data_IF_937244598360
#
_entry.id   IF_937244598360
#
_cell.length_a   1.000
_cell.length_b   1.000
_cell.length_c   1.000
_cell.angle_alpha   90.00
_cell.angle_beta   90.00
_cell.angle_gamma   90.00
#
_symmetry.space_group_name_H-M   'P 1'
#
loop_
_entity.id
_entity.type
_entity.pdbx_description
1 polymer ?
#
# COMPACT_ATOMS: atom_id res chain seq x y z
N UNK A 1 -17.47 1.65 16.31
CA UNK A 1 -17.40 1.38 15.13
C UNK A 1 -15.50 0.90 15.34
N UNK A 2 -15.00 0.11 16.64
CA UNK A 2 -14.06 -0.54 16.84
C UNK A 2 -13.51 -1.71 15.90
N UNK A 3 -13.03 -1.45 14.62
CA UNK A 3 -12.41 -1.96 13.56
C UNK A 3 -11.53 -2.90 14.37
N UNK A 4 -11.95 -3.82 14.75
CA UNK A 4 -11.31 -5.20 14.66
C UNK A 4 -10.35 -5.65 13.60
N UNK A 5 -9.28 -5.11 13.63
CA UNK A 5 -7.78 -5.33 13.11
C UNK A 5 -7.86 -5.25 10.84
N UNK A 6 -8.74 -5.30 11.02
CA UNK A 6 -8.92 -4.95 8.91
C UNK A 6 -8.81 -3.69 8.28
N UNK A 7 -9.49 -2.83 9.10
CA UNK A 7 -9.49 -1.33 8.40
C UNK A 7 -9.38 -0.47 9.68
N UNK A 8 -7.73 -0.36 9.80
CA UNK A 8 -7.16 0.34 11.18
C UNK A 8 -7.60 0.38 12.51
N UNK A 9 -7.98 -1.10 13.01
CA UNK A 9 -7.88 -1.49 14.14
C UNK A 9 -6.32 -2.52 14.34
N UNK A 10 -6.07 -2.31 15.74
CA UNK A 10 -4.42 -3.32 15.60
C UNK A 10 -4.21 -4.72 14.71
N UNK A 11 -3.42 -4.37 14.17
CA UNK A 11 -2.76 -5.64 13.27
C UNK A 11 -2.48 -6.77 14.09
N UNK A 12 -3.41 -7.81 13.58
CA UNK A 12 -3.41 -9.55 13.97
C UNK A 12 -1.58 -9.74 14.08
N UNK A 13 -1.60 -10.44 15.07
CA UNK A 13 0.14 -11.07 15.72
C UNK A 13 0.20 -11.89 16.07
N UNK A 14 -0.91 -12.50 16.75
CA UNK A 14 -0.85 -14.07 17.18
C UNK A 14 -0.58 -15.17 16.19
N UNK A 15 0.21 -16.39 16.40
CA UNK A 15 0.71 -17.23 15.61
C UNK A 15 -0.12 -18.32 16.06
N UNK A 16 -0.41 -18.27 17.81
CA UNK A 16 -1.37 -19.29 18.27
C UNK A 16 -2.51 -18.52 18.96
N UNK A 17 -3.63 -19.18 18.85
CA UNK A 17 -4.15 -18.75 20.31
C UNK A 17 -5.86 -19.56 20.66
N UNK A 18 -6.12 -19.77 21.34
CA UNK A 18 -7.25 -20.79 22.29
C UNK A 18 -8.35 -20.03 22.87
N UNK A 19 -9.53 -20.80 23.16
CA UNK A 19 -10.43 -20.70 24.38
C UNK A 19 -10.57 -22.01 25.14
N UNK A 20 -9.86 -21.96 26.37
CA UNK A 20 -10.12 -23.29 27.36
C UNK A 20 -11.79 -22.76 28.20
N UNK A 21 -12.62 -23.77 28.40
CA UNK A 21 -13.54 -23.92 29.19
C UNK A 21 -13.32 -24.84 30.07
N UNK A 22 -13.49 -24.78 31.21
CA UNK A 22 -13.80 -25.79 32.51
C UNK A 22 -12.31 -26.28 32.33
N UNK A 23 -11.13 -25.87 32.18
CA UNK A 23 -9.64 -26.36 31.68
C UNK A 23 -9.13 -27.29 30.64
N UNK A 24 -10.18 -27.15 30.02
CA UNK A 24 -10.10 -27.75 28.70
C UNK A 24 -10.00 -26.79 27.22
N UNK A 25 -9.05 -27.47 26.30
CA UNK A 25 -9.37 -26.31 25.39
C UNK A 25 -10.54 -26.46 24.53
N UNK A 26 -11.34 -25.46 24.09
CA UNK A 26 -12.55 -25.50 23.42
C UNK A 26 -12.60 -25.37 22.00
N UNK A 27 -11.69 -24.02 21.53
CA UNK A 27 -11.41 -24.05 20.23
C UNK A 27 -10.10 -23.40 20.24
N UNK A 28 -9.28 -23.16 19.48
CA UNK A 28 -7.95 -23.25 18.98
C UNK A 28 -7.74 -22.58 17.72
N UNK A 29 -7.01 -21.83 17.10
CA UNK A 29 -6.62 -21.56 16.29
C UNK A 29 -5.05 -21.30 15.48
N UNK A 30 -4.51 -21.81 15.00
CA UNK A 30 -3.13 -22.48 14.19
C UNK A 30 -2.51 -21.33 13.51
N UNK A 31 -2.33 -20.25 13.39
CA UNK A 31 -1.69 -19.82 11.89
C UNK A 31 -0.74 -19.76 11.34
N UNK A 32 0.58 -20.73 12.15
CA UNK A 32 1.79 -20.99 11.85
C UNK A 32 2.76 -20.34 12.20
N UNK A 33 3.96 -20.76 11.70
CA UNK A 33 5.41 -19.67 12.03
C UNK A 33 5.09 -17.96 11.27
N UNK A 34 4.20 -18.30 9.85
CA UNK A 34 3.75 -17.72 8.88
C UNK A 34 2.75 -16.56 8.83
N UNK A 35 2.03 -17.02 10.20
CA UNK A 35 0.63 -16.53 9.65
C UNK A 35 0.43 -15.63 10.34
N UNK A 36 1.01 -14.57 11.47
CA UNK A 36 1.15 -13.62 12.12
C UNK A 36 0.36 -12.35 11.35
N UNK A 37 1.06 -12.24 10.52
CA UNK A 37 1.13 -10.83 9.74
C UNK A 37 0.05 -10.97 8.19
N UNK A 38 0.66 -12.52 7.78
CA UNK A 38 0.47 -12.50 6.59
C UNK A 38 -1.44 -12.92 6.35
N UNK A 39 -1.65 -14.27 7.17
CA UNK A 39 -2.76 -14.84 6.34
C UNK A 39 -4.14 -13.86 6.81
N UNK A 40 -3.93 -13.17 8.13
CA UNK A 40 -4.91 -12.85 8.55
C UNK A 40 -5.03 -11.45 7.18
N UNK A 41 -3.80 -10.45 7.05
CA UNK A 41 -4.31 -9.43 6.14
C UNK A 41 -4.75 -9.29 4.89
N UNK A 42 -4.33 -11.10 4.52
CA UNK A 42 -4.14 -10.96 3.06
C UNK A 42 -5.26 -11.90 2.99
N UNK A 43 -6.14 -12.10 3.74
CA UNK A 43 -7.86 -12.83 3.40
C UNK A 43 -8.63 -12.43 2.59
N UNK A 44 -8.58 -11.35 1.61
CA UNK A 44 -9.20 -10.85 0.78
C UNK A 44 -8.22 -10.22 -0.27
N UNK A 45 -6.79 -10.83 -0.26
CA UNK A 45 -6.26 -10.42 -1.25
C UNK A 45 -6.49 -10.83 -2.60
N UNK A 46 -6.85 -11.60 -2.91
CA UNK A 46 -7.86 -12.12 -4.76
C UNK A 46 -9.26 -11.82 -4.50
N UNK A 47 -9.47 -11.15 -3.83
CA UNK A 47 -11.10 -10.57 -4.07
C UNK A 47 -11.28 -9.30 -4.37
N UNK A 48 -11.87 -9.12 -5.46
CA UNK A 48 -12.22 -7.88 -5.92
C UNK A 48 -13.69 -7.35 -6.33
N UNK A 49 -14.02 -6.38 -5.22
CA UNK A 49 -15.51 -5.84 -5.00
C UNK A 49 -16.04 -5.38 -6.14
N UNK A 50 -17.39 -5.59 -6.48
CA UNK A 50 -18.14 -5.38 -7.85
C UNK A 50 -18.98 -4.17 -7.07
N UNK A 51 -19.31 -3.30 -7.85
CA UNK A 51 -20.69 -2.33 -7.67
C UNK A 51 -21.87 -2.76 -7.45
N UNK A 52 -23.06 -2.38 -6.83
CA UNK A 52 -23.72 -3.32 -6.08
C UNK A 52 -23.65 -4.36 -4.91
N UNK A 53 -22.27 -4.76 -5.02
CA UNK A 53 -22.49 -6.34 -3.83
C UNK A 53 -22.62 -6.04 -2.78
N UNK A 54 -23.31 -7.26 -1.90
CA UNK A 54 -23.27 -7.09 -0.47
C UNK A 54 -21.86 -7.07 -0.31
N UNK A 55 -21.16 -6.32 0.85
CA UNK A 55 -20.01 -6.24 1.41
C UNK A 55 -20.33 -7.06 2.60
N UNK A 56 -21.18 -7.06 3.37
CA UNK A 56 -21.40 -7.74 4.78
C UNK A 56 -21.05 -9.46 4.07
N UNK A 57 -21.77 -9.96 3.36
CA UNK A 57 -21.51 -11.42 2.83
C UNK A 57 -19.60 -12.03 1.87
N UNK A 58 -19.57 -10.24 1.58
CA UNK A 58 -18.64 -10.10 0.82
C UNK A 58 -16.93 -10.46 2.00
N UNK A 59 -17.36 -9.82 3.46
CA UNK A 59 -16.03 -9.28 3.86
C UNK A 59 -16.19 -9.31 5.80
N UNK A 60 -17.58 -9.29 5.86
CA UNK A 60 -18.17 -9.12 7.27
C UNK A 60 -18.18 -10.45 7.96
N UNK A 61 -19.11 -11.32 7.07
CA UNK A 61 -19.25 -12.64 7.53
C UNK A 61 -18.00 -13.27 8.17
N UNK A 62 -17.32 -12.82 7.41
CA UNK A 62 -15.58 -13.67 7.35
C UNK A 62 -14.79 -13.29 8.55
N UNK A 63 -15.00 -12.01 8.48
CA UNK A 63 -14.12 -11.47 9.25
C UNK A 63 -14.69 -11.66 11.07
N UNK A 64 -16.21 -11.82 10.74
CA UNK A 64 -16.69 -11.89 12.93
C UNK A 64 -17.56 -13.38 12.79
N UNK A 65 -17.01 -14.34 11.95
CA UNK A 65 -17.36 -15.67 12.12
C UNK A 65 -17.49 -15.73 13.86
N UNK A 66 -18.72 -15.98 14.24
CA UNK A 66 -18.83 -16.55 15.61
C UNK A 66 -17.85 -18.00 15.87
N UNK A 67 -17.44 -18.11 17.15
CA UNK A 67 -17.35 -19.37 17.77
C UNK A 67 -18.11 -20.17 18.63
N UNK A 68 -18.14 -20.91 18.58
CA UNK A 68 -19.30 -21.94 19.19
C UNK A 68 -19.05 -23.15 20.07
N UNK A 69 -19.39 -23.86 20.94
CA UNK A 69 -18.94 -24.48 21.58
C UNK A 69 -19.67 -24.91 23.03
N UNK A 70 -19.89 -26.34 23.35
CA UNK A 70 -20.84 -26.77 24.54
C UNK A 70 -19.65 -26.97 25.89
N UNK A 71 -19.91 -26.57 26.83
CA UNK A 71 -19.60 -26.78 28.15
C UNK A 71 -20.35 -27.14 29.32
N UNK A 72 -19.87 -28.28 30.01
CA UNK A 72 -20.24 -28.79 31.16
C UNK A 72 -20.15 -28.43 31.78
N UNK A 73 -20.61 -27.92 33.21
CA UNK A 73 -20.37 -27.03 33.90
C UNK A 73 -20.88 -28.16 35.09
N UNK A 74 -19.96 -28.07 36.22
CA UNK A 74 -20.71 -29.46 37.99
C UNK A 74 -20.38 -29.02 39.00
N UNK A 75 -19.57 -27.35 39.08
CA UNK A 75 -19.73 -27.03 40.29
C UNK A 75 -20.77 -25.49 40.53
N UNK A 76 -21.78 -25.65 39.62
CA UNK A 76 -22.35 -24.14 39.40
C UNK A 76 -21.27 -22.75 39.33
N UNK A 77 -19.61 -23.01 38.78
CA UNK A 77 -19.18 -21.72 38.35
C UNK A 77 -18.83 -22.03 36.40
N UNK A 78 -18.86 -21.36 35.91
CA UNK A 78 -18.45 -21.42 34.01
C UNK A 78 -16.94 -20.93 34.65
N UNK A 79 -15.73 -21.29 33.89
CA UNK A 79 -14.84 -20.79 34.16
C UNK A 79 -14.14 -20.72 32.30
N UNK A 80 -13.76 -19.92 32.19
CA UNK A 80 -13.64 -19.34 30.74
C UNK A 80 -12.36 -18.79 30.89
N UNK A 81 -10.82 -19.00 29.77
CA UNK A 81 -9.67 -18.79 29.58
C UNK A 81 -9.17 -18.29 28.35
N UNK A 82 -8.81 -16.92 27.96
CA UNK A 82 -8.46 -16.81 26.73
C UNK A 82 -7.42 -16.99 26.73
N UNK A 83 -6.39 -17.10 25.58
CA UNK A 83 -5.04 -17.35 25.59
C UNK A 83 -4.45 -16.93 23.92
N UNK A 84 -3.61 -16.00 24.60
CA UNK A 84 -2.57 -15.97 22.43
C UNK A 84 -1.22 -15.81 22.86
N UNK A 85 0.04 -15.99 21.98
CA UNK A 85 0.79 -16.11 22.17
C UNK A 85 1.70 -14.78 21.70
N UNK A 86 0.63 -14.19 21.40
CA UNK A 86 0.75 -12.18 20.98
C UNK A 86 0.05 -11.55 22.42
N UNK A 87 0.86 -10.42 22.90
CA UNK A 87 0.19 -9.36 23.41
C UNK A 87 -1.36 -8.83 22.20
N UNK A 88 -2.33 -8.09 23.06
CA UNK A 88 -3.43 -7.65 22.76
C UNK A 88 -3.94 -8.88 21.58
N UNK A 89 -3.84 -10.00 21.29
CA UNK A 89 -4.33 -10.93 20.46
C UNK A 89 -5.52 -12.04 20.78
N UNK A 90 -6.13 -11.59 21.69
CA UNK A 90 -7.20 -12.19 22.23
C UNK A 90 -8.03 -11.56 23.00
N UNK A 91 -8.58 -10.36 22.33
CA UNK A 91 -9.19 -9.53 22.81
C UNK A 91 -10.82 -10.09 22.08
N UNK A 92 -11.90 -9.72 23.25
CA UNK A 92 -13.29 -10.39 22.67
C UNK A 92 -14.13 -9.45 22.65
N UNK A 93 -14.56 -9.43 21.76
CA UNK A 93 -15.85 -8.05 21.72
C UNK A 93 -17.62 -8.55 22.28
N UNK A 94 -17.91 -9.83 22.51
CA UNK A 94 -18.81 -10.64 23.10
C UNK A 94 -18.53 -12.02 23.35
N UNK A 95 -19.62 -12.08 24.35
CA UNK A 95 -19.71 -13.55 24.76
C UNK A 95 -21.48 -13.44 25.21
N UNK A 96 -21.95 -14.91 24.50
CA UNK A 96 -23.47 -15.09 24.80
C UNK A 96 -22.99 -16.40 25.41
N UNK A 97 -23.67 -16.93 26.29
CA UNK A 97 -23.69 -17.94 27.03
C UNK A 97 -25.31 -18.53 27.57
N UNK A 98 -25.72 -19.81 27.40
CA UNK A 98 -27.02 -19.91 27.81
C UNK A 98 -27.18 -21.30 27.82
N UNK A 99 -28.10 -21.72 29.18
CA UNK A 99 -27.86 -23.23 29.39
C UNK A 99 -28.42 -24.08 28.12
N UNK A 100 -27.94 -25.59 28.16
CA UNK A 100 -28.76 -26.32 27.46
C UNK A 100 -30.08 -26.44 27.39
N UNK A 101 -30.55 -26.29 27.97
CA UNK A 101 -32.08 -26.08 28.10
C UNK A 101 -32.50 -25.43 27.29
N UNK A 102 -31.95 -24.00 27.28
CA UNK A 102 -32.62 -23.03 26.49
C UNK A 102 -32.07 -22.89 24.56
N UNK A 103 -31.30 -23.96 24.09
CA UNK A 103 -30.34 -23.57 22.89
C UNK A 103 -30.62 -23.42 21.86
N UNK A 104 -32.26 -23.57 21.75
CA UNK A 104 -33.15 -23.04 20.62
C UNK A 104 -33.29 -21.17 20.93
N UNK A 105 -33.46 -20.94 22.06
CA UNK A 105 -34.04 -19.67 22.17
C UNK A 105 -32.48 -18.64 22.18
N UNK A 106 -31.21 -19.12 22.50
CA UNK A 106 -30.22 -19.12 22.36
C UNK A 106 -29.49 -18.89 21.14
N UNK A 107 -29.73 -19.96 20.53
CA UNK A 107 -29.49 -19.92 18.78
C UNK A 107 -30.42 -18.82 18.03
N UNK A 108 -31.52 -18.26 18.08
CA UNK A 108 -32.27 -17.59 17.91
C UNK A 108 -31.60 -16.34 18.40
N UNK A 109 -31.90 -16.09 19.65
CA UNK A 109 -30.87 -14.52 20.19
C UNK A 109 -29.28 -14.28 19.10
N UNK A 110 -28.64 -15.28 18.89
CA UNK A 110 -27.40 -15.47 18.15
C UNK A 110 -27.25 -14.74 16.97
N UNK A 111 -28.83 -15.10 16.40
CA UNK A 111 -28.80 -14.91 14.58
C UNK A 111 -29.24 -13.23 14.94
N UNK A 112 -30.65 -13.03 15.75
CA UNK A 112 -30.78 -11.87 15.97
C UNK A 112 -29.66 -11.06 16.17
N UNK A 113 -28.91 -11.25 16.68
CA UNK A 113 -27.33 -10.42 17.03
C UNK A 113 -26.99 -9.87 15.88
N UNK A 114 -26.67 -10.91 14.99
CA UNK A 114 -25.96 -11.61 13.61
C UNK A 114 -26.86 -10.25 12.22
N UNK A 115 -28.00 -10.54 12.88
CA UNK A 115 -29.01 -9.80 11.72
C UNK A 115 -28.78 -8.27 12.03
N UNK A 116 -29.08 -8.15 13.40
CA UNK A 116 -29.04 -6.56 13.77
C UNK A 116 -27.54 -5.94 13.29
N UNK A 117 -26.66 -6.72 13.47
CA UNK A 117 -25.06 -6.32 12.90
C UNK A 117 -25.26 -5.80 11.52
N UNK A 118 -25.42 -6.95 10.75
CA UNK A 118 -25.84 -6.92 9.58
C UNK A 118 -26.86 -5.60 8.92
N UNK A 119 -27.98 -5.35 9.57
CA UNK A 119 -29.00 -4.15 9.25
C UNK A 119 -28.15 -2.31 9.43
N UNK A 120 -27.35 -2.98 10.93
CA UNK A 120 -26.76 -1.59 11.44
C UNK A 120 -25.40 -1.13 10.31
N UNK A 121 -24.80 -2.28 10.17
CA UNK A 121 -23.82 -2.36 9.04
C UNK A 121 -23.93 -1.50 7.63
N UNK A 122 -25.36 -2.40 7.03
CA UNK A 122 -25.33 -1.81 5.83
C UNK A 122 -26.24 -0.61 5.44
N UNK A 123 -26.73 -0.14 6.96
CA UNK A 123 -27.00 1.46 6.81
C UNK A 123 -26.17 2.63 6.78
N UNK A 124 -24.87 1.89 7.27
CA UNK A 124 -23.84 2.61 7.24
C UNK A 124 -22.53 2.58 6.46
N UNK A 125 -22.71 1.39 5.93
CA UNK A 125 -21.76 0.94 4.48
C UNK A 125 -22.22 1.22 3.61
N UNK A 126 -22.72 2.56 3.11
CA UNK A 126 -23.12 3.18 1.93
C UNK A 126 -22.12 3.31 0.65
N UNK A 127 -22.39 2.27 -0.26
CA UNK A 127 -21.91 2.78 -1.50
C UNK A 127 -21.53 4.08 -2.28
N UNK A 128 -20.64 4.95 -1.89
CA UNK A 128 -20.81 6.12 -2.73
C UNK A 128 -20.21 5.64 -4.39
N UNK A 129 -21.35 6.08 -5.41
CA UNK A 129 -21.05 5.80 -6.29
C UNK A 129 -20.48 6.81 -7.69
N UNK A 130 -19.47 6.93 -8.12
CA UNK A 130 -18.96 7.56 -9.33
C UNK A 130 -20.20 7.95 -10.67
N UNK A 131 -20.06 8.91 -10.70
CA UNK A 131 -20.77 9.00 -12.31
C UNK A 131 -20.06 8.28 -14.00
N UNK A 132 -21.21 8.02 -14.85
CA UNK A 132 -20.61 6.73 -15.46
C UNK A 132 -19.86 7.93 -16.76
N UNK A 133 -20.11 8.90 -16.75
CA UNK A 133 -19.24 10.02 -17.67
C UNK A 133 -20.39 10.06 -18.60
N UNK A 134 -20.41 9.13 -19.27
CA UNK A 134 -21.25 9.01 -20.53
C UNK A 134 -22.77 7.90 -20.29
N UNK A 135 -23.64 7.95 -21.49
CA UNK A 135 -24.64 7.26 -21.77
C UNK A 135 -24.77 6.48 -22.64
N UNK A 136 -25.43 5.19 -22.29
CA UNK A 136 -26.16 4.14 -23.25
C UNK A 136 -27.06 4.05 -24.78
N UNK A 137 -27.83 5.69 -24.65
CA UNK A 137 -28.16 6.12 -25.80
C UNK A 137 -27.48 7.12 -26.82
N UNK A 138 -25.95 7.67 -26.30
CA UNK A 138 -25.31 8.26 -26.72
C UNK A 138 -24.37 7.49 -27.66
N UNK A 139 -24.67 5.64 -27.54
CA UNK A 139 -23.77 4.86 -28.16
C UNK A 139 -24.63 4.34 -29.47
N UNK A 140 -24.14 4.10 -30.28
CA UNK A 140 -24.37 3.71 -31.40
C UNK A 140 -25.24 2.13 -31.83
N UNK A 141 -26.27 1.77 -32.08
CA UNK A 141 -26.78 0.90 -32.14
C UNK A 141 -25.82 -0.37 -32.68
N UNK A 142 -25.27 0.00 -33.64
CA UNK A 142 -24.27 -1.23 -34.70
C UNK A 142 -23.18 -1.41 -32.86
N UNK A 143 -22.88 -0.47 -32.35
CA UNK A 143 -21.73 -0.98 -31.64
C UNK A 143 -22.31 -1.78 -30.13
N UNK A 144 -23.50 -1.16 -29.51
CA UNK A 144 -24.18 -2.22 -28.98
C UNK A 144 -24.71 -3.13 -29.03
N UNK A 145 -25.03 -3.61 -30.36
CA UNK A 145 -25.18 -5.08 -30.69
C UNK A 145 -24.34 -5.72 -31.25
N UNK A 146 -23.27 -5.52 -30.96
CA UNK A 146 -21.76 -6.54 -30.61
C UNK A 146 -21.61 -7.07 -29.04
N UNK A 147 -22.62 -6.75 -28.62
CA UNK A 147 -22.75 -6.96 -27.20
C UNK A 147 -21.79 -6.30 -25.88
N UNK A 148 -21.04 -5.37 -26.57
CA UNK A 148 -20.12 -5.13 -25.35
C UNK A 148 -19.04 -3.72 -26.31
N UNK A 149 -18.74 -2.80 -25.72
CA UNK A 149 -18.36 -1.78 -26.25
C UNK A 149 -16.83 -1.67 -25.34
N UNK A 150 -15.63 -1.65 -26.36
CA UNK A 150 -14.22 -1.08 -26.32
C UNK A 150 -14.09 0.31 -26.55
N UNK A 151 -13.29 0.70 -26.04
CA UNK A 151 -12.83 2.29 -26.13
C UNK A 151 -11.85 2.50 -25.32
N UNK A 152 -10.37 3.37 -25.93
CA UNK A 152 -9.42 3.95 -25.43
C UNK A 152 -10.08 4.76 -24.33
N UNK A 153 -9.35 4.37 -23.03
CA UNK A 153 -8.70 6.00 -21.92
C UNK A 153 -7.71 6.10 -22.06
N UNK A 154 -7.72 7.31 -20.88
CA UNK A 154 -6.85 8.17 -20.95
C UNK A 154 -6.45 7.79 -19.33
N UNK A 155 -4.49 6.98 -19.33
CA UNK A 155 -4.24 6.84 -17.81
C UNK A 155 -4.05 7.50 -16.84
N UNK A 156 -4.41 8.89 -17.02
CA UNK A 156 -4.24 10.49 -16.41
C UNK A 156 -5.32 10.46 -16.00
N UNK A 157 -6.20 9.58 -16.16
CA UNK A 157 -8.08 9.69 -15.70
C UNK A 157 -8.00 8.43 -14.98
N UNK A 158 -9.22 8.10 -13.96
CA UNK A 158 -9.47 7.17 -13.38
C UNK A 158 -10.99 6.80 -13.86
N UNK A 159 -10.75 4.98 -14.72
CA UNK A 159 -11.90 4.49 -15.14
C UNK A 159 -12.38 3.59 -14.21
N UNK A 160 -13.82 3.83 -13.76
CA UNK A 160 -14.69 3.09 -12.95
C UNK A 160 -15.41 1.57 -13.61
N UNK A 161 -15.70 1.17 -12.62
CA UNK A 161 -17.15 -0.19 -13.20
C UNK A 161 -17.59 0.65 -13.26
N UNK A 162 -18.46 1.69 -13.25
CA UNK A 162 -19.55 1.84 -13.91
C UNK A 162 -19.45 3.02 -15.23
N UNK A 163 -18.28 3.16 -15.02
CA UNK A 163 -17.70 4.11 -16.59
C UNK A 163 -18.58 3.77 -17.95
N UNK A 164 -19.54 4.73 -18.54
CA UNK A 164 -19.67 4.91 -20.08
C UNK A 164 -18.95 5.35 -20.75
N UNK A 165 -18.38 4.80 -21.64
CA UNK A 165 -17.46 5.78 -22.97
C UNK A 165 -18.15 6.68 -23.56
N UNK A 166 -17.31 8.30 -24.08
CA UNK A 166 -18.48 9.10 -24.42
C UNK A 166 -18.27 8.35 -26.36
N UNK A 167 -19.04 8.83 -27.37
CA UNK A 167 -18.72 8.20 -28.67
C UNK A 167 -17.07 8.30 -28.95
N UNK A 168 -16.65 9.46 -28.76
CA UNK A 168 -15.32 9.81 -29.25
C UNK A 168 -14.20 9.32 -28.84
N UNK A 169 -14.54 8.46 -27.87
CA UNK A 169 -13.11 7.35 -27.42
C UNK A 169 -13.12 6.14 -27.99
N UNK A 170 -14.50 5.26 -28.59
CA UNK A 170 -14.85 4.31 -29.21
C UNK A 170 -13.87 4.20 -30.54
N UNK A 171 -12.59 3.86 -29.84
CA UNK A 171 -11.20 3.88 -31.08
C UNK A 171 -10.72 2.54 -31.19
N UNK A 172 -10.42 2.57 -32.11
CA UNK A 172 -9.44 0.65 -32.33
C UNK A 172 -8.24 1.20 -32.77
N UNK A 173 -7.66 2.37 -32.96
CA UNK A 173 -6.30 2.82 -33.06
C UNK A 173 -5.73 3.99 -31.91
N UNK A 174 -4.54 3.62 -31.61
CA UNK A 174 -3.35 4.58 -31.15
C UNK A 174 -2.27 5.02 -31.32
N UNK A 175 -1.96 6.22 -31.69
CA UNK A 175 -0.50 5.88 -31.79
C UNK A 175 0.12 7.31 -29.97
N UNK A 176 1.47 6.17 -30.04
CA UNK A 176 2.26 6.53 -28.69
C UNK A 176 2.92 6.98 -29.54
N UNK A 177 4.16 7.93 -28.41
CA UNK A 177 5.46 8.42 -28.63
C UNK A 177 6.27 8.06 -27.32
N UNK A 178 7.28 7.14 -27.99
CA UNK A 178 8.53 7.03 -26.62
C UNK A 178 10.08 7.19 -26.79
N UNK A 179 10.65 7.31 -25.66
CA UNK A 179 12.45 7.32 -25.76
C UNK A 179 12.59 5.91 -25.59
N UNK A 180 14.08 5.94 -25.89
CA UNK A 180 14.77 4.69 -25.64
C UNK A 180 14.61 4.59 -23.90
N UNK A 181 14.37 3.22 -23.38
CA UNK A 181 14.67 2.75 -21.63
C UNK A 181 13.03 3.22 -21.14
N UNK A 182 12.11 4.09 -22.21
CA UNK A 182 11.08 4.74 -21.60
C UNK A 182 9.77 3.84 -21.25
N UNK A 183 9.20 4.00 -20.10
CA UNK A 183 8.19 3.11 -20.18
C UNK A 183 6.94 3.90 -20.52
N UNK A 184 5.97 3.48 -21.77
CA UNK A 184 4.97 4.34 -22.57
C UNK A 184 3.79 3.40 -22.53
N UNK A 185 2.46 3.74 -21.74
CA UNK A 185 0.93 3.08 -21.57
C UNK A 185 0.19 3.09 -22.70
N UNK A 186 0.26 1.93 -23.40
CA UNK A 186 -1.94 1.71 -23.77
C UNK A 186 -2.87 1.74 -23.03
N UNK A 187 -3.17 2.47 -22.81
CA UNK A 187 -4.78 1.86 -22.01
C UNK A 187 -6.00 2.01 -22.40
N UNK A 188 -6.49 0.94 -22.45
CA UNK A 188 -7.89 0.81 -23.54
C UNK A 188 -9.08 0.20 -22.07
N UNK A 189 -10.28 0.30 -22.19
CA UNK A 189 -11.24 -0.67 -21.35
C UNK A 189 -12.43 -1.12 -22.50
N UNK A 190 -12.40 -2.44 -21.51
CA UNK A 190 -14.30 -3.01 -22.12
C UNK A 190 -15.25 -2.82 -20.92
N UNK A 191 -16.68 -2.37 -21.54
CA UNK A 191 -17.75 -1.86 -20.99
C UNK A 191 -18.58 -3.46 -21.79
N UNK A 192 -18.80 -4.65 -20.71
CA UNK A 192 -19.86 -5.81 -21.16
C UNK A 192 -21.38 -4.90 -20.97
N UNK A 193 -22.19 -5.44 -22.28
CA UNK A 193 -23.33 -5.40 -21.86
C UNK A 193 -24.02 -6.43 -21.37
N UNK A 194 -23.88 -7.89 -21.68
CA UNK A 194 -24.04 -8.83 -20.85
C UNK A 194 -23.16 -9.69 -20.49
N UNK A 195 -23.43 -11.01 -19.77
CA UNK A 195 -21.95 -11.74 -19.57
C UNK A 195 -21.06 -12.29 -20.61
N UNK A 196 -19.45 -11.71 -20.23
CA UNK A 196 -18.73 -12.70 -21.69
C UNK A 196 -17.96 -13.56 -21.33
N UNK A 197 -17.98 -13.83 -20.71
CA UNK A 197 -17.06 -14.98 -19.47
C UNK A 197 -15.76 -14.48 -19.50
N UNK A 198 -14.70 -15.34 -19.44
CA UNK A 198 -13.14 -14.88 -18.87
C UNK A 198 -12.76 -14.56 -20.17
N UNK A 199 -11.68 -13.36 -20.24
CA UNK A 199 -11.15 -12.87 -20.73
C UNK A 199 -9.48 -12.84 -21.11
N UNK A 200 -8.71 -12.87 -22.24
CA UNK A 200 -7.08 -12.64 -22.30
C UNK A 200 -6.61 -11.69 -23.20
N UNK A 201 -5.59 -10.91 -22.94
CA UNK A 201 -5.07 -10.08 -23.97
C UNK A 201 -3.88 -10.24 -24.40
N UNK A 202 -3.72 -10.48 -25.56
CA UNK A 202 -2.79 -10.49 -26.50
C UNK A 202 -1.84 -9.46 -26.86
N UNK A 203 -0.48 -9.50 -27.58
CA UNK A 203 0.10 -8.05 -27.78
C UNK A 203 0.83 -9.23 -29.09
N UNK A 204 0.99 -8.12 -29.89
CA UNK A 204 2.05 -8.91 -31.37
C UNK A 204 3.60 -8.17 -31.01
N UNK A 205 4.45 -8.78 -31.85
CA UNK A 205 5.40 -8.28 -32.20
C UNK A 205 5.23 -6.81 -32.79
N UNK A 206 6.01 -5.04 -32.45
CA UNK A 206 5.84 -4.55 -33.43
C UNK A 206 7.15 -3.88 -34.01
N UNK A 207 6.71 -3.85 -35.15
CA UNK A 207 7.44 -4.04 -36.68
C UNK A 207 7.53 -2.85 -37.24
N UNK A 208 8.86 -2.24 -37.84
CA UNK A 208 9.22 -1.57 -38.53
C UNK A 208 9.84 -2.02 -39.62
N UNK A 209 10.48 -1.10 -40.66
CA UNK A 209 10.85 -1.34 -41.96
C UNK A 209 11.95 -2.58 -42.00
N UNK A 210 12.71 -2.48 -40.66
CA UNK A 210 14.30 -2.83 -40.53
C UNK A 210 14.24 -3.38 -38.81
N UNK A 211 13.61 -3.50 -38.12
CA UNK A 211 13.63 -4.22 -36.69
C UNK A 211 12.49 -4.46 -36.17
N UNK A 212 12.09 -4.85 -35.38
CA UNK A 212 11.13 -5.81 -34.30
C UNK A 212 11.64 -5.17 -32.58
N UNK A 213 10.28 -4.85 -31.92
CA UNK A 213 10.17 -4.83 -30.55
C UNK A 213 9.57 -5.58 -30.18
N UNK A 214 9.93 -6.80 -29.70
CA UNK A 214 9.57 -8.02 -29.43
C UNK A 214 8.04 -8.55 -28.44
N UNK A 215 7.09 -8.76 -28.01
CA UNK A 215 6.11 -8.53 -27.54
C UNK A 215 6.45 -8.78 -26.17
N UNK A 216 7.25 -9.64 -25.91
CA UNK A 216 8.00 -9.44 -24.35
C UNK A 216 8.53 -8.34 -24.08
N UNK A 217 8.47 -7.06 -24.83
CA UNK A 217 8.60 -6.14 -23.94
C UNK A 217 7.20 -5.25 -23.11
N UNK A 218 6.42 -6.07 -23.37
CA UNK A 218 4.90 -5.73 -23.20
C UNK A 218 4.41 -6.20 -21.90
N UNK A 219 4.20 -5.28 -20.75
CA UNK A 219 3.83 -5.67 -19.57
C UNK A 219 2.36 -5.59 -19.82
N UNK A 220 1.29 -6.25 -19.66
CA UNK A 220 -0.14 -6.92 -20.06
C UNK A 220 -0.68 -6.92 -18.27
N UNK A 221 -1.54 -6.02 -18.32
CA UNK A 221 -2.29 -5.56 -16.68
C UNK A 221 -3.34 -5.37 -16.79
N UNK A 222 -4.48 -5.73 -16.04
CA UNK A 222 -5.88 -5.54 -15.68
C UNK A 222 -5.96 -4.61 -14.65
N UNK A 223 -6.23 -3.54 -14.48
CA UNK A 223 -6.98 -2.47 -13.25
C UNK A 223 -7.80 -2.99 -12.66
N UNK A 224 -7.60 -3.61 -11.34
CA UNK A 224 -8.07 -3.69 -10.04
C UNK A 224 -8.49 -2.99 -9.06
N UNK A 225 -10.34 -2.95 -9.27
CA UNK A 225 -10.81 -2.08 -8.29
C UNK A 225 -10.68 -2.34 -7.19
N UNK A 226 -10.77 -1.52 -6.05
CA UNK A 226 -10.80 -2.01 -4.59
C UNK A 226 -11.58 -1.21 -3.70
N UNK A 227 -12.58 -1.64 -2.78
CA UNK A 227 -13.04 -0.68 -1.64
C UNK A 227 -11.84 0.50 -0.95
N UNK A 228 -12.57 2.02 -0.89
CA UNK A 228 -11.82 2.61 -0.10
C UNK A 228 -13.09 3.26 0.83
N UNK A 229 -12.52 3.79 2.03
CA UNK A 229 -13.56 4.68 3.12
C UNK A 229 -12.65 5.85 3.31
N UNK A 230 -13.32 6.37 3.91
CA UNK A 230 -13.25 7.71 4.54
C UNK A 230 -12.53 7.43 6.15
N UNK A 231 -11.40 8.00 6.76
CA UNK A 231 -10.52 8.04 8.08
C UNK A 231 -11.75 7.71 9.03
N UNK A 232 -13.04 8.49 9.13
CA UNK A 232 -14.04 8.74 10.43
C UNK A 232 -15.68 8.23 9.52
N UNK A 233 -15.69 7.13 8.79
CA UNK A 233 -16.53 6.83 8.23
C UNK A 233 -16.53 5.66 7.15
N UNK A 234 -17.72 4.69 7.21
CA UNK A 234 -17.45 3.31 6.56
C UNK A 234 -18.36 3.43 5.94
N UNK A 235 -18.99 4.51 5.16
CA UNK A 235 -19.37 4.68 3.23
C UNK A 235 -18.19 4.27 2.77
N UNK A 236 -18.62 4.14 1.77
CA UNK A 236 -17.36 3.36 0.83
C UNK A 236 -17.39 3.66 -0.56
N UNK A 237 -16.37 3.41 -1.07
CA UNK A 237 -16.25 3.72 -2.89
C UNK A 237 -15.07 2.75 -3.34
N UNK A 238 -15.72 2.12 -4.38
CA UNK A 238 -14.84 0.99 -5.93
C UNK A 238 -13.79 1.84 -6.35
N UNK A 239 -12.78 1.92 -5.91
CA UNK A 239 -12.19 2.69 -7.08
C UNK A 239 -10.86 1.73 -7.98
N UNK A 240 -10.35 2.47 -8.98
CA UNK A 240 -9.22 1.36 -9.40
C UNK A 240 -8.05 1.74 -8.41
N UNK A 241 -7.56 1.02 -8.40
CA UNK A 241 -6.02 0.97 -7.39
C UNK A 241 -4.97 0.48 -7.43
N UNK A 242 -4.48 -0.84 -8.24
CA UNK A 242 -3.94 -1.42 -8.34
C UNK A 242 -3.99 -2.17 -9.76
N UNK A 243 -2.32 -2.73 -10.63
CA UNK A 243 -2.59 -3.07 -12.05
C UNK A 243 -2.20 -4.68 -11.40
N UNK A 244 -2.91 -5.34 -11.86
CA UNK A 244 -2.42 -6.91 -11.13
C UNK A 244 -2.19 -7.81 -12.70
N UNK A 245 -1.22 -8.09 -12.69
CA UNK A 245 -0.84 -9.27 -13.97
C UNK A 245 -2.41 -10.06 -13.63
N UNK A 246 -2.65 -10.67 -15.12
CA UNK A 246 -3.54 -11.59 -15.06
C UNK A 246 -3.57 -12.72 -16.20
N UNK A 247 -4.53 -13.78 -16.50
CA UNK A 247 -3.85 -15.00 -17.61
C UNK A 247 -5.28 -14.75 -18.01
N UNK A 248 -6.36 -14.62 -17.20
CA UNK A 248 -7.98 -14.13 -17.66
C UNK A 248 -8.61 -13.29 -16.56
N UNK A 249 -9.25 -12.22 -17.23
CA UNK A 249 -10.16 -11.68 -16.30
C UNK A 249 -11.56 -11.59 -16.66
N UNK A 250 -12.84 -11.71 -15.93
CA UNK A 250 -14.05 -11.72 -15.97
C UNK A 250 -14.68 -10.68 -16.02
N UNK A 251 -15.08 -10.84 -17.27
CA UNK A 251 -16.41 -9.66 -18.08
C UNK A 251 -17.65 -9.98 -18.03
N UNK A 252 -18.16 -9.74 -16.44
CA UNK A 252 -19.40 -9.67 -15.75
C UNK A 252 -20.29 -8.42 -16.85
N UNK A 253 -21.45 -8.56 -17.16
CA UNK A 253 -22.18 -7.41 -17.97
C UNK A 253 -22.54 -6.65 -16.75
N UNK A 254 -22.06 -4.91 -17.38
CA UNK A 254 -22.12 -3.79 -16.79
C UNK A 254 -21.15 -3.72 -16.06
N UNK A 255 -19.88 -3.73 -15.83
CA UNK A 255 -18.82 -3.56 -15.15
C UNK A 255 -17.55 -3.63 -16.10
N UNK A 256 -17.39 -2.35 -16.49
CA UNK A 256 -16.54 -1.85 -16.95
C UNK A 256 -15.18 -2.55 -16.59
N UNK A 257 -13.96 -2.99 -17.66
CA UNK A 257 -12.71 -3.67 -16.97
C UNK A 257 -11.55 -2.75 -18.25
N UNK A 258 -10.69 -2.01 -16.80
CA UNK A 258 -9.75 -1.18 -17.84
C UNK A 258 -8.41 -1.97 -17.94
N UNK A 259 -7.62 -2.31 -19.10
CA UNK A 259 -6.26 -2.61 -18.85
C UNK A 259 -5.36 -2.09 -19.62
N UNK A 260 -4.06 -2.22 -18.82
CA UNK A 260 -3.09 -1.53 -19.13
C UNK A 260 -1.53 -2.11 -20.29
N UNK A 261 -1.52 -1.74 -20.87
CA UNK A 261 -0.24 -2.64 -21.82
C UNK A 261 0.99 -1.35 -22.14
N UNK A 262 1.95 -1.89 -21.46
CA UNK A 262 2.70 -0.95 -20.80
C UNK A 262 4.48 -1.69 -21.84
N UNK A 263 4.24 -0.71 -22.51
CA UNK A 263 5.84 -1.02 -23.68
C UNK A 263 6.84 -0.32 -22.84
N UNK A 264 8.07 -1.58 -22.70
CA UNK A 264 8.66 -0.57 -21.92
C UNK A 264 10.22 -0.99 -23.19
N UNK A 265 10.22 0.23 -23.66
CA UNK A 265 11.47 0.48 -25.25
C UNK A 265 12.99 0.14 -24.84
N UNK A 266 13.12 -0.87 -25.39
CA UNK A 266 15.13 -1.32 -25.01
C UNK A 266 15.78 -0.06 -25.53
N UNK A 267 16.86 0.19 -24.67
CA UNK A 267 17.94 1.04 -24.99
C UNK A 267 18.50 1.01 -26.20
N UNK A 268 18.78 0.29 -27.20
CA UNK A 268 19.73 0.15 -27.93
C UNK A 268 17.92 0.03 -29.03
N UNK A 269 16.97 -0.04 -28.81
CA UNK A 269 15.48 0.36 -29.90
C UNK A 269 16.26 0.96 -31.16
N UNK A 270 15.89 0.56 -32.63
CA UNK A 270 16.26 1.53 -33.47
C UNK A 270 15.21 2.31 -32.99
N UNK A 271 15.68 3.95 -33.81
CA UNK A 271 14.24 4.74 -33.85
C UNK A 271 13.61 4.82 -34.71
N UNK A 272 12.57 5.54 -34.87
CA UNK A 272 11.25 5.49 -35.77
C UNK A 272 10.05 4.32 -35.78
N UNK A 273 9.02 4.58 -36.71
CA UNK A 273 7.61 4.06 -36.73
C UNK A 273 7.75 2.58 -36.26
N UNK A 274 7.00 1.94 -35.61
CA UNK A 274 6.31 0.58 -35.37
C UNK A 274 5.36 0.31 -35.34
N UNK A 275 4.56 -0.33 -35.99
CA UNK A 275 3.15 -1.21 -36.16
C UNK A 275 3.05 -2.65 -35.28
N UNK A 276 1.74 -2.33 -34.26
CA UNK A 276 1.53 -3.62 -33.75
C UNK A 276 0.04 -3.48 -33.55
N UNK A 277 -0.12 -4.80 -32.39
CA UNK A 277 -1.57 -4.71 -32.25
C UNK A 277 -1.55 -5.12 -31.01
N UNK A 278 -2.69 -5.15 -30.45
CA UNK A 278 -3.49 -5.36 -29.04
C UNK A 278 -4.67 -6.59 -29.55
N UNK A 279 -4.67 -7.66 -29.28
CA UNK A 279 -6.40 -8.01 -29.18
C UNK A 279 -6.89 -8.89 -27.70
N UNK A 280 -8.06 -8.06 -27.95
CA UNK A 280 -8.94 -8.71 -26.46
C UNK A 280 -9.73 -10.04 -27.14
N UNK A 281 -9.68 -11.41 -26.50
CA UNK A 281 -10.58 -12.19 -26.65
C UNK A 281 -11.21 -12.86 -25.41
N UNK A 282 -12.53 -13.25 -25.56
CA UNK A 282 -13.31 -13.80 -24.25
C UNK A 282 -13.72 -15.29 -24.96
N UNK A 283 -14.13 -15.76 -23.88
CA UNK A 283 -14.95 -17.35 -24.18
C UNK A 283 -16.71 -17.15 -24.56
N UNK A 284 -17.09 -15.50 -24.10
CA UNK A 284 -18.63 -15.04 -24.66
C UNK A 284 -18.65 -14.19 -26.13
N UNK A 285 -17.09 -14.63 -26.93
CA UNK A 285 -17.16 -14.19 -28.55
C UNK A 285 -16.90 -12.58 -28.51
N UNK A 286 -16.21 -12.33 -27.68
CA UNK A 286 -15.23 -11.20 -27.90
C UNK A 286 -13.88 -11.44 -28.79
N UNK A 287 -13.91 -11.06 -29.69
CA UNK A 287 -12.58 -10.90 -30.77
C UNK A 287 -11.68 -9.29 -31.13
N UNK A 288 -11.87 -8.61 -30.48
CA UNK A 288 -11.39 -6.80 -30.39
C UNK A 288 -9.52 -6.92 -30.52
N UNK A 289 -9.33 -6.30 -32.21
CA UNK A 289 -8.27 -5.90 -32.08
C UNK A 289 -8.02 -4.38 -32.25
N UNK A 290 -6.91 -3.55 -31.22
CA UNK A 290 -6.63 -2.42 -31.51
C UNK A 290 -5.17 -2.40 -32.34
N UNK A 291 -5.09 -1.56 -32.91
CA UNK A 291 -4.14 -1.57 -34.46
C UNK A 291 -3.34 -0.05 -33.50
N UNK A 292 -1.59 -0.58 -32.94
CA UNK A 292 -0.92 0.84 -32.25
C UNK A 292 0.43 1.15 -33.14
N UNK A 293 0.19 2.19 -33.49
CA UNK A 293 1.50 2.75 -33.78
C UNK A 293 2.35 3.50 -33.06
N UNK A 294 3.95 3.40 -32.72
CA UNK A 294 4.76 3.15 -31.92
C UNK A 294 5.35 4.26 -32.68
N UNK A 295 5.78 5.29 -32.46
CA UNK A 295 7.30 6.37 -32.63
C UNK A 295 8.48 6.20 -31.48
N UNK A 296 9.60 5.66 -31.82
CA UNK A 296 10.73 5.46 -31.16
C UNK A 296 11.98 6.72 -31.44
N UNK A 297 11.96 7.63 -30.50
CA UNK A 297 13.22 8.58 -30.80
C UNK A 297 14.31 7.74 -30.28
N UNK A 298 15.18 8.67 -30.74
CA UNK A 298 16.83 8.49 -31.02
C UNK A 298 17.31 8.94 -29.18
N UNK A 299 17.26 9.29 -28.57
CA UNK A 299 17.06 9.69 -27.29
C UNK A 299 16.60 8.87 -26.19
N UNK A 300 17.74 8.89 -25.23
CA UNK A 300 16.77 8.46 -23.65
C UNK A 300 16.89 9.44 -22.42
N UNK A 301 16.00 9.18 -21.76
CA UNK A 301 15.61 9.91 -20.61
C UNK A 301 16.68 10.22 -19.62
N UNK A 302 17.23 11.37 -18.80
CA UNK A 302 17.78 11.49 -18.11
C UNK A 302 17.44 11.20 -16.79
N UNK A 303 17.99 10.47 -15.82
CA UNK A 303 17.53 10.01 -14.18
C UNK A 303 17.16 11.43 -13.98
N UNK A 304 15.96 11.48 -13.60
CA UNK A 304 15.14 12.75 -12.71
C UNK A 304 16.10 13.06 -11.61
N UNK A 305 16.47 14.43 -11.54
CA UNK A 305 16.62 15.21 -10.29
C UNK A 305 16.21 15.13 -9.19
N UNK A 306 14.62 15.64 -8.96
CA UNK A 306 13.91 15.30 -8.57
C UNK A 306 14.00 13.74 -7.38
N UNK A 307 14.11 14.19 -5.76
CA UNK A 307 13.95 13.08 -5.15
C UNK A 307 12.79 12.02 -4.93
N UNK A 308 12.93 11.18 -5.44
CA UNK A 308 11.31 10.11 -5.12
C UNK A 308 12.03 9.05 -4.64
N UNK A 309 11.48 8.64 -3.70
CA UNK A 309 11.08 7.87 -2.41
C UNK A 309 10.23 6.90 -2.23
N UNK A 310 10.32 5.71 -1.67
CA UNK A 310 8.61 4.61 -0.65
C UNK A 310 8.77 5.41 0.62
N UNK A 311 7.65 4.96 0.66
CA UNK A 311 7.12 6.25 2.57
C UNK A 311 7.52 4.94 3.54
N UNK A 312 8.37 5.01 4.58
CA UNK A 312 8.70 4.53 5.39
C UNK A 312 8.65 2.70 5.56
N UNK A 313 8.93 2.55 4.44
CA UNK A 313 8.77 0.58 4.79
C UNK A 313 10.26 -0.10 4.49
N UNK A 314 10.55 -1.37 4.94
CA UNK A 314 12.03 -1.68 4.45
C UNK A 314 11.56 -2.55 3.20
N UNK A 315 11.48 -2.75 1.74
CA UNK A 315 11.40 -3.35 1.03
C UNK A 315 12.59 -4.77 0.56
N UNK A 316 12.40 -5.64 0.13
CA UNK A 316 13.45 -6.53 0.02
C UNK A 316 14.06 -6.12 -1.42
N UNK A 317 15.25 -6.71 -2.01
CA UNK A 317 16.31 -6.67 -3.31
C UNK A 317 15.02 -6.35 -4.19
N UNK A 318 14.25 -7.46 -3.83
CA UNK A 318 13.09 -7.60 -5.57
C UNK A 318 12.34 -6.54 -5.64
N UNK A 319 11.99 -5.80 -4.82
CA UNK A 319 11.02 -4.91 -4.80
C UNK A 319 11.68 -3.45 -4.91
N UNK A 320 12.99 -3.58 -4.18
CA UNK A 320 14.08 -2.08 -4.17
C UNK A 320 14.07 -2.09 -5.73
N UNK A 321 14.65 -2.93 -6.86
CA UNK A 321 15.09 -3.00 -7.97
C UNK A 321 13.40 -2.75 -8.79
N UNK A 322 12.49 -3.40 -8.59
CA UNK A 322 10.96 -2.75 -9.26
C UNK A 322 10.96 -1.43 -9.21
N UNK A 323 10.90 -0.81 -7.82
CA UNK A 323 10.56 1.16 -7.85
C UNK A 323 12.15 1.61 -8.32
N UNK A 324 13.24 1.11 -7.93
CA UNK A 324 14.32 1.82 -9.23
C UNK A 324 13.71 1.88 -10.58
N UNK A 325 13.03 0.40 -11.36
CA UNK A 325 12.83 0.65 -12.65
C UNK A 325 12.03 1.48 -12.53
N UNK A 326 10.74 1.72 -12.00
CA UNK A 326 10.02 2.93 -12.02
C UNK A 326 10.70 4.49 -11.83
N UNK A 327 11.30 4.66 -11.81
CA UNK A 327 12.68 5.96 -11.24
C UNK A 327 12.57 6.00 -10.23
N UNK A 328 12.14 5.58 -9.33
CA UNK A 328 12.74 5.85 -7.94
C UNK A 328 13.98 5.81 -7.64
N UNK A 329 14.40 6.62 -7.16
CA UNK A 329 16.28 7.39 -6.96
C UNK A 329 16.67 6.98 -5.25
N UNK A 330 15.59 7.26 -5.09
CA UNK A 330 16.11 7.97 -3.23
C UNK A 330 14.81 6.83 -2.38
N UNK A 331 15.46 6.80 -1.08
CA UNK A 331 14.65 6.00 -0.09
C UNK A 331 14.32 6.61 0.95
N UNK A 332 12.68 6.01 1.94
CA UNK A 332 12.71 6.43 3.16
C UNK A 332 12.40 5.00 3.92
N UNK A 333 12.47 5.21 5.21
CA UNK A 333 12.30 4.22 6.00
C UNK A 333 13.76 3.32 6.34
N UNK A 334 14.01 2.30 6.54
CA UNK A 334 14.94 1.37 6.78
C UNK A 334 15.32 1.22 8.45
N UNK A 335 16.11 0.34 8.50
CA UNK A 335 16.68 0.18 10.26
C UNK A 335 17.04 1.28 11.18
N UNK A 336 17.10 0.96 12.58
CA UNK A 336 17.36 2.15 13.52
C UNK A 336 18.67 1.39 13.80
N UNK A 337 19.79 2.23 13.77
CA UNK A 337 21.19 2.55 14.04
C UNK A 337 21.19 2.04 15.68
N UNK A 338 21.27 0.89 16.38
CA UNK A 338 21.17 0.72 17.74
C UNK A 338 22.24 1.45 18.60
N UNK A 339 22.04 2.67 19.39
CA UNK A 339 22.94 3.15 20.39
C UNK A 339 22.99 2.26 21.62
N UNK A 340 23.60 1.63 22.01
CA UNK A 340 23.33 0.72 23.54
C UNK A 340 24.05 1.25 24.63
N UNK A 341 25.38 1.98 24.76
CA UNK A 341 25.33 3.24 25.76
C UNK A 341 26.67 3.78 24.98
N UNK A 342 27.77 4.10 26.19
CA UNK A 342 28.85 4.59 26.12
C UNK A 342 29.77 4.07 26.81
N UNK A 343 31.34 4.33 26.60
CA UNK A 343 31.77 3.83 27.46
C UNK A 343 32.56 4.73 28.56
N UNK A 344 33.37 4.99 29.75
CA UNK A 344 33.58 6.04 30.24
C UNK A 344 34.17 7.07 29.84
N UNK A 345 34.95 7.09 28.86
CA UNK A 345 35.56 7.95 28.21
C UNK A 345 34.50 8.49 27.06
N UNK A 346 33.42 8.57 26.97
CA UNK A 346 32.53 9.03 26.42
C UNK A 346 32.47 8.00 24.61
N UNK A 347 32.60 7.25 24.46
CA UNK A 347 32.76 6.81 22.95
C UNK A 347 31.97 5.43 23.27
N UNK A 348 30.75 5.97 21.83
CA UNK A 348 29.83 4.88 21.82
C UNK A 348 29.46 3.65 21.39
N UNK A 349 28.56 2.60 21.66
CA UNK A 349 28.37 1.59 21.67
C UNK A 349 27.42 1.64 20.71
N UNK A 350 27.82 0.67 19.39
CA UNK A 350 27.02 1.10 18.36
C UNK A 350 26.41 -0.24 17.69
N UNK A 351 25.56 -0.73 17.27
CA UNK A 351 25.55 -1.42 16.19
C UNK A 351 24.91 -1.33 14.99
N UNK A 352 25.54 -1.35 13.64
CA UNK A 352 25.48 -0.95 12.56
C UNK A 352 24.83 -2.36 11.64
N UNK A 353 25.43 -3.11 12.00
CA UNK A 353 25.11 -4.50 11.12
C UNK A 353 23.86 -4.62 9.98
N UNK A 354 22.91 -4.04 10.84
CA UNK A 354 21.35 -3.96 10.32
C UNK A 354 20.84 -3.14 8.83
N UNK A 355 21.89 -1.83 9.55
CA UNK A 355 21.50 -0.35 8.45
C UNK A 355 22.44 -0.92 6.95
N UNK A 356 23.56 -1.29 7.61
CA UNK A 356 24.53 -1.68 6.60
C UNK A 356 24.08 -2.86 5.50
N UNK A 357 23.55 -3.69 6.14
CA UNK A 357 22.88 -4.61 4.70
C UNK A 357 21.54 -3.90 4.36
N UNK A 358 21.07 -2.91 4.86
CA UNK A 358 20.12 -2.10 4.49
C UNK A 358 20.24 -1.22 2.94
N UNK A 359 21.43 -0.96 3.13
CA UNK A 359 22.23 0.16 2.47
C UNK A 359 22.73 -0.14 1.60
N UNK A 360 23.41 -1.67 1.72
CA UNK A 360 24.02 -2.77 0.43
C UNK A 360 23.36 -2.98 -0.14
N UNK A 361 22.07 -3.17 0.27
CA UNK A 361 20.92 -3.56 -0.51
C UNK A 361 19.96 -2.58 -1.56
N UNK A 362 20.28 -1.42 -1.47
CA UNK A 362 19.93 -0.05 -2.15
C UNK A 362 20.88 0.03 -3.03
N UNK A 363 22.23 0.14 -2.50
CA UNK A 363 22.89 0.31 -3.91
C UNK A 363 23.30 -0.57 -4.48
N UNK A 364 22.77 -2.36 -4.82
CA UNK A 364 22.85 -3.43 -5.78
C UNK A 364 21.11 -3.17 -6.49
N UNK A 365 20.21 -2.43 -5.79
CA UNK A 365 18.90 -2.24 -6.23
C UNK A 365 19.80 -1.13 -7.12
N UNK A 366 20.27 -0.12 -7.74
CA UNK A 366 20.71 1.13 -7.96
C UNK A 366 20.09 2.10 -7.36
N UNK A 367 20.17 2.31 -6.39
CA UNK A 367 19.75 3.72 -5.59
C UNK A 367 21.29 4.51 -5.79
N UNK A 368 21.02 6.09 -5.87
CA UNK A 368 22.07 6.39 -6.05
C UNK A 368 21.72 7.91 -5.03
N UNK A 369 20.60 8.25 -4.57
CA UNK A 369 20.67 9.58 -3.90
C UNK A 369 20.33 9.32 -2.60
N UNK A 370 20.38 10.58 -2.04
CA UNK A 370 19.81 11.20 -0.58
C UNK A 370 18.80 10.40 0.25
N UNK A 371 18.54 9.62 1.09
CA UNK A 371 17.43 9.02 1.33
C UNK A 371 16.60 10.13 2.55
N UNK A 372 15.57 9.59 3.16
CA UNK A 372 14.86 10.61 4.00
C UNK A 372 14.41 9.78 4.93
N UNK A 373 15.15 9.75 6.52
CA UNK A 373 14.87 8.97 7.56
C UNK A 373 13.49 9.30 8.45
N UNK A 374 12.23 9.26 7.30
CA UNK A 374 11.16 8.91 8.42
C UNK A 374 10.73 7.54 7.89
N UNK A 375 10.27 6.83 9.40
CA UNK A 375 9.93 5.49 9.59
C UNK A 375 11.21 4.96 9.73
N UNK A 376 12.55 4.91 9.44
CA UNK A 376 13.85 4.30 10.15
C UNK A 376 15.30 4.80 9.65
N UNK A 377 16.24 4.74 9.03
CA UNK A 377 17.20 5.22 9.30
C UNK A 377 17.72 6.61 10.14
N UNK A 378 17.35 5.95 11.41
CA UNK A 378 17.84 6.75 12.72
C UNK A 378 18.60 6.34 13.67
N UNK A 379 19.10 6.63 14.85
CA UNK A 379 19.46 5.91 15.93
C UNK A 379 18.80 6.09 16.94
N UNK A 380 19.20 4.97 17.75
CA UNK A 380 18.27 4.64 18.86
C UNK A 380 18.38 6.09 20.03
N UNK A 381 17.79 6.35 20.69
CA UNK A 381 17.70 7.26 22.10
C UNK A 381 17.75 8.58 21.25
N UNK A 382 17.86 9.01 19.95
CA UNK A 382 17.99 9.89 19.30
C UNK A 382 17.07 10.41 18.46
N UNK A 383 16.00 11.26 19.16
CA UNK A 383 14.19 11.52 18.57
C UNK A 383 14.24 12.48 18.17
N UNK A 384 12.37 12.88 18.13
CA UNK A 384 12.32 14.18 18.20
C UNK A 384 12.41 15.03 19.52
N UNK A 385 12.85 14.84 20.46
CA UNK A 385 13.15 15.41 22.10
C UNK A 385 14.32 14.59 22.42
N UNK A 386 15.13 14.77 23.01
CA UNK A 386 16.23 14.57 24.18
C UNK A 386 15.66 12.74 24.99
N UNK A 387 16.46 11.77 24.98
CA UNK A 387 15.98 11.05 25.48
C UNK A 387 16.45 11.21 26.81
N UNK A 388 15.90 11.73 28.09
CA UNK A 388 16.54 12.03 29.26
C UNK A 388 16.92 10.72 30.19
N UNK A 389 16.08 10.03 30.04
CA UNK A 389 16.61 8.67 30.52
C UNK A 389 17.81 7.80 30.16
N UNK A 390 18.29 7.96 29.10
CA UNK A 390 18.81 7.33 28.62
C UNK A 390 20.08 8.42 28.32
N UNK A 391 20.48 9.41 27.73
CA UNK A 391 21.84 10.43 27.87
C UNK A 391 21.87 10.74 28.97
N UNK A 392 20.55 11.32 30.01
CA UNK A 392 21.12 12.07 31.58
C UNK A 392 21.95 10.69 32.12
N UNK A 393 21.36 9.32 32.07
CA UNK A 393 22.76 8.58 32.85
C UNK A 393 23.93 8.38 32.28
N UNK A 394 24.35 8.31 31.20
CA UNK A 394 25.46 8.48 30.76
C UNK A 394 26.41 10.01 30.79
N UNK A 395 25.94 10.95 31.05
CA UNK A 395 26.40 12.99 31.10
C UNK A 395 26.40 12.19 32.20
N UNK A 396 26.06 11.59 33.36
CA UNK A 396 26.80 11.34 35.09
C UNK A 396 27.75 10.30 34.86
N UNK A 397 27.59 9.61 34.29
CA UNK A 397 28.63 8.33 34.14
C UNK A 397 30.38 9.23 33.60
N UNK A 398 29.81 9.55 32.87
CA UNK A 398 30.96 10.32 32.14
C UNK A 398 31.55 11.22 31.82
N UNK A 399 30.41 12.17 32.33
CA UNK A 399 30.78 13.44 33.48
C UNK A 399 31.41 14.86 31.38
N UNK A 400 30.46 14.46 30.03
CA UNK A 400 30.59 14.82 29.08
C UNK A 400 29.17 15.62 29.19
N UNK A 401 28.89 16.32 28.27
CA UNK A 401 27.50 17.15 28.14
C UNK A 401 26.74 16.04 26.70
N UNK A 402 25.77 16.39 26.59
CA UNK A 402 24.36 15.73 25.74
C UNK A 402 25.17 16.46 24.53
N UNK A 403 25.81 17.34 24.40
CA UNK A 403 25.88 18.14 23.04
C UNK A 403 27.11 17.40 22.23
N UNK A 404 28.35 16.60 23.53
CA UNK A 404 29.63 16.10 23.32
C UNK A 404 29.44 14.65 23.03
N UNK A 405 28.59 13.71 24.07
CA UNK A 405 27.92 12.60 23.77
C UNK A 405 26.99 12.59 22.05
N UNK A 406 26.52 13.33 21.58
CA UNK A 406 25.72 13.63 19.97
C UNK A 406 27.29 13.95 19.34
N UNK A 407 28.02 14.28 19.53
CA UNK A 407 29.00 14.59 18.98
C UNK A 407 29.71 13.77 18.56
N UNK A 408 30.54 12.66 19.82
CA UNK A 408 30.93 11.38 19.78
C UNK A 408 30.41 10.18 18.85
N UNK A 409 28.44 10.29 19.48
CA UNK A 409 27.76 9.02 18.04
C UNK A 409 28.13 9.73 16.70
N UNK A 410 27.91 10.93 16.53
CA UNK A 410 27.56 11.28 14.93
C UNK A 410 29.19 11.27 13.86
N UNK A 411 30.12 11.22 14.92
CA UNK A 411 31.50 11.16 14.70
C UNK A 411 32.20 9.66 14.05
N UNK A 412 31.25 8.72 15.04
CA UNK A 412 31.71 7.44 14.66
C UNK A 412 30.83 6.90 13.32
N UNK A 413 29.44 7.54 13.66
CA UNK A 413 28.35 7.21 12.38
C UNK A 413 28.69 7.46 11.37
N UNK A 414 29.72 8.98 10.99
CA UNK A 414 29.97 9.47 9.90
C UNK A 414 31.32 8.38 9.34
N UNK A 415 32.20 8.91 10.07
CA UNK A 415 33.71 7.73 9.99
C UNK A 415 33.35 6.33 9.49
N UNK A 416 31.89 5.58 10.25
CA UNK A 416 31.66 4.23 9.65
C UNK A 416 31.07 4.22 8.14
N UNK A 417 30.15 5.31 7.82
CA UNK A 417 28.80 6.10 6.73
C UNK A 417 30.42 5.90 5.62
N UNK A 418 31.15 6.90 6.00
CA UNK A 418 32.23 6.87 4.94
C UNK A 418 33.36 5.55 4.30
N UNK A 419 33.67 4.92 5.63
CA UNK A 419 34.36 3.62 4.94
C UNK A 419 33.82 2.41 4.51
N UNK A 420 32.31 2.66 4.54
CA UNK A 420 30.97 1.42 4.03
C UNK A 420 30.67 2.54 3.00
N UNK A 421 30.71 3.23 2.57
CA UNK A 421 30.17 4.53 1.45
C UNK A 421 28.63 4.38 1.18
N UNK A 422 28.39 4.57 2.24
CA UNK A 422 26.84 4.54 2.49
C UNK A 422 26.10 5.98 1.79
N UNK A 423 25.08 5.70 1.33
CA UNK A 423 24.04 7.02 0.62
C UNK A 423 23.81 7.77 2.27
N UNK A 424 23.75 8.93 1.54
CA UNK A 424 23.40 9.80 2.62
C UNK A 424 22.01 9.77 2.84
N UNK A 425 21.33 10.74 4.46
CA UNK A 425 20.05 10.28 4.83
C UNK A 425 19.82 11.52 5.25
N UNK A 426 18.51 12.26 5.28
CA UNK A 426 17.98 13.23 6.03
C UNK A 426 17.47 12.57 7.62
N UNK A 427 17.32 13.25 8.59
CA UNK A 427 17.09 12.87 9.81
C UNK A 427 15.42 13.70 9.93
N UNK A 428 15.07 12.86 10.01
CA UNK A 428 13.26 13.46 10.26
C UNK A 428 13.70 13.72 11.72
N UNK A 429 13.41 14.80 12.32
CA UNK A 429 13.30 15.27 13.68
C UNK A 429 11.39 15.92 14.00
N UNK A 430 11.09 16.62 13.05
CA UNK A 430 9.72 16.80 13.09
C UNK A 430 8.42 15.87 12.54
N UNK A 431 7.65 15.89 13.08
CA UNK A 431 6.72 14.53 12.41
C UNK A 431 5.12 14.99 13.21
N UNK A 432 4.22 16.02 12.31
CA UNK A 432 2.91 16.29 12.16
C UNK A 432 2.79 17.15 13.96
N UNK A 433 4.00 18.09 14.30
CA UNK A 433 3.61 18.65 15.62
C UNK A 433 2.80 19.96 15.87
N UNK A 434 1.67 19.48 16.34
CA UNK A 434 0.68 20.70 16.47
C UNK A 434 0.59 21.31 18.07
N UNK A 435 1.54 21.46 18.82
CA UNK A 435 1.81 22.39 19.54
C UNK A 435 3.58 22.86 19.88
N UNK A 436 2.95 24.63 20.33
CA UNK A 436 4.11 25.16 20.33
C UNK A 436 5.35 24.56 21.34
N UNK A 437 4.73 24.28 22.13
CA UNK A 437 5.91 23.66 23.97
C UNK A 437 6.60 22.15 22.77
N UNK A 438 5.81 21.56 22.65
CA UNK A 438 6.59 20.62 21.78
C UNK A 438 7.63 20.85 20.98
N UNK A 439 7.09 21.73 19.63
CA UNK A 439 8.02 22.19 18.86
C UNK A 439 9.16 23.30 19.36
N UNK A 440 8.99 23.97 20.11
CA UNK A 440 10.41 24.41 21.13
C UNK A 440 11.33 23.37 21.57
N UNK A 441 10.55 22.40 22.14
CA UNK A 441 11.95 20.96 22.50
C UNK A 441 12.48 20.65 20.98
N UNK A 442 11.83 20.17 19.93
CA UNK A 442 12.25 19.94 18.89
C UNK A 442 13.35 20.62 18.14
N UNK A 443 13.23 22.05 18.41
CA UNK A 443 13.88 23.08 17.69
C UNK A 443 15.29 22.77 18.96
N UNK A 444 15.19 22.97 19.93
CA UNK A 444 15.87 22.41 20.97
C UNK A 444 17.29 21.00 20.93
N UNK A 445 16.45 20.26 20.26
CA UNK A 445 16.94 18.71 20.04
C UNK A 445 17.43 19.15 18.62
N UNK A 446 17.28 19.69 17.63
CA UNK A 446 17.64 19.92 16.26
C UNK A 446 18.83 20.57 16.33
N UNK A 447 18.96 21.73 17.02
CA UNK A 447 20.22 22.99 17.08
C UNK A 447 21.43 21.93 17.86
N UNK A 448 20.62 21.20 19.18
CA UNK A 448 22.22 20.25 19.95
C UNK A 448 22.90 19.31 18.46
N UNK A 449 21.86 18.74 17.60
CA UNK A 449 22.32 18.09 16.88
C UNK A 449 23.54 18.55 15.74
N UNK A 450 22.94 19.92 15.34
CA UNK A 450 23.68 20.44 13.95
C UNK A 450 25.27 21.26 15.04
N UNK A 451 24.88 21.42 16.25
CA UNK A 451 25.93 21.79 17.06
C UNK A 451 26.87 20.71 17.29
N UNK A 452 26.46 19.67 17.32
CA UNK A 452 27.25 18.15 17.30
C UNK A 452 27.66 17.95 16.29
N UNK A 453 27.30 18.08 14.76
CA UNK A 453 27.47 17.69 13.59
C UNK A 453 27.36 18.39 12.63
N UNK A 454 28.08 19.02 11.89
CA UNK A 454 27.73 19.66 10.42
C UNK A 454 27.58 18.47 9.20
N UNK A 455 27.57 17.30 9.27
CA UNK A 455 27.68 16.18 8.54
C UNK A 455 26.16 15.77 8.72
N UNK A 456 25.61 15.89 9.63
CA UNK A 456 24.03 15.57 9.74
C UNK A 456 22.91 16.35 8.93
N UNK A 457 22.41 15.99 8.16
CA UNK A 457 21.27 16.88 7.87
C UNK A 457 20.21 16.54 8.64
N UNK A 458 19.14 17.34 8.92
CA UNK A 458 17.86 17.49 9.65
C UNK A 458 17.17 18.00 8.88
N UNK A 459 15.53 16.97 8.65
CA UNK A 459 14.05 17.62 8.55
C UNK A 459 13.23 17.24 9.22
N UNK A 460 12.02 17.27 8.78
CA UNK A 460 10.76 17.84 8.83
C UNK A 460 9.60 17.69 8.14
N UNK A 461 8.53 16.48 9.14
CA UNK A 461 7.13 16.55 7.93
C UNK A 461 6.50 17.41 8.73
N UNK A 462 5.32 18.42 8.58
CA UNK A 462 4.20 18.60 9.40
C UNK A 462 3.09 18.74 8.34
N UNK A 463 1.94 18.47 8.68
CA UNK A 463 0.61 18.47 7.94
C UNK A 463 0.12 20.25 8.25
N UNK A 464 0.07 21.02 7.67
CA UNK A 464 -0.97 22.39 7.26
C UNK A 464 -2.49 22.20 6.58
N UNK A 465 -3.27 22.05 7.11
CA UNK A 465 -4.95 22.53 6.53
C UNK A 465 -4.88 23.86 6.77
N UNK A 466 -5.04 24.37 5.42
CA UNK A 466 -5.59 25.87 5.28
C UNK A 466 -7.08 25.82 4.81
N UNK A 467 -8.05 26.23 6.24
CA UNK A 467 -9.17 25.95 6.18
C UNK A 467 -9.65 27.10 5.10
N UNK A 468 -10.52 26.82 3.78
CA UNK A 468 -10.64 28.32 2.95
C UNK A 468 -9.39 28.30 2.12
N UNK A 469 -8.31 27.81 2.28
CA UNK A 469 -6.99 28.45 1.45
C UNK A 469 -6.17 29.34 1.82
N UNK A 470 -6.28 29.80 2.89
CA UNK A 470 -5.60 31.64 3.46
C UNK A 470 -4.40 30.57 4.07
N UNK A 471 -3.43 31.28 4.01
CA UNK A 471 -2.36 31.04 4.93
C UNK A 471 -2.49 31.89 6.11
N UNK A 472 -1.49 31.58 6.95
CA UNK A 472 -1.32 32.03 8.55
C UNK A 472 -1.13 33.39 8.46
N UNK A 473 -1.33 34.30 7.72
CA UNK A 473 -1.14 35.57 7.35
C UNK A 473 -2.09 36.01 6.84
N UNK A 474 -3.53 35.21 6.66
CA UNK A 474 -5.00 35.85 5.86
C UNK A 474 -4.83 36.12 4.19
N UNK A 475 -3.60 36.26 3.62
CA UNK A 475 -3.30 36.29 2.26
C UNK A 475 -4.04 35.00 1.18
N UNK A 476 -4.72 35.20 0.45
CA UNK A 476 -5.06 34.60 -1.02
C UNK A 476 -3.98 34.52 -1.79
N UNK A 477 -3.71 33.26 -2.00
CA UNK A 477 -2.31 33.37 -3.51
C UNK A 477 -3.68 32.39 -4.16
N UNK A 478 -3.52 32.68 -5.66
CA UNK A 478 -4.38 32.36 -6.66
C UNK A 478 -3.83 30.99 -7.03
#
# INVERSE_FOLDING_TARGET
FSDCGYWGGQAIRHTKRHIEAEGKIKWSEDLGRRGNYWKPNYLFEDVEPVVGQDFWELYMKKIFEPKSFKVKVTDGQLNLKWHADKARSSNVACVIIYPDAKKEEGAEFCNDIVRQQREEFTIAAVEQRFPAGGTLEAISREEKDKGYIIFLTDYEQDTYQTTIPQPSQIKRTKTIYAARGEYEPVTFAVRPLKNLGRASVEVSDFRSANAVIGKENFDVRVVRHLSRRGFNQIKYRIIPQMLKKFDTVDLAGGITREFFVIAHIPEDAREGDYTGTIRLRSDGAIDETLNISLTVYPFTLDESEYLFCFFGTVPNIKVAKMLRDFGFNSFSGGYRMELKGFAKDGTPELDLARIDRYVNMLKRAGYTQEGWGYGGFRITHIGYTKDEGFFGKYERETGLSYVELLRNVFDAVEKHAKEQNWLGAVYNLVDETRNIEHAKRQVTQINAINEASAWVKTGGAYSVSYKNGRDPKGEFRP
#
